data_IF_524361255365
#
_entry.id   IF_524361255365
#
_cell.length_a   1.000
_cell.length_b   1.000
_cell.length_c   1.000
_cell.angle_alpha   90.00
_cell.angle_beta   90.00
_cell.angle_gamma   90.00
#
_symmetry.space_group_name_H-M   'P 1'
#
loop_
_entity.id
_entity.type
_entity.pdbx_description
1 polymer ?
#
# COMPACT_ATOMS: atom_id res chain seq x y z
N UNK A 1 -5.19 14.01 -5.83
CA UNK A 1 -4.30 12.67 -5.10
C UNK A 1 -2.86 12.48 -5.78
N UNK A 2 -2.04 12.12 -4.80
CA UNK A 2 -0.84 11.20 -5.29
C UNK A 2 -0.51 10.15 -4.83
N UNK A 3 0.44 9.37 -5.75
CA UNK A 3 0.56 7.67 -5.26
C UNK A 3 2.16 7.87 -5.73
N UNK A 4 2.92 6.95 -4.64
CA UNK A 4 4.13 6.60 -5.62
C UNK A 4 3.88 5.13 -6.41
N UNK A 5 2.70 4.51 -6.05
CA UNK A 5 2.85 3.07 -6.70
C UNK A 5 2.77 2.99 -8.33
N UNK A 6 2.99 2.62 -9.01
CA UNK A 6 2.84 1.92 -10.70
C UNK A 6 1.36 2.18 -11.03
N UNK A 7 0.29 1.74 -9.90
CA UNK A 7 -1.05 1.51 -9.88
C UNK A 7 -1.59 1.87 -8.88
N UNK A 8 -3.20 2.36 -8.65
CA UNK A 8 -3.62 2.45 -7.49
C UNK A 8 -4.21 0.96 -6.83
N UNK A 9 -3.49 0.94 -5.36
CA UNK A 9 -3.50 -0.81 -5.07
C UNK A 9 -2.42 -1.38 -4.80
N UNK A 10 -1.26 -1.66 -5.75
CA UNK A 10 -0.68 -1.71 -5.81
C UNK A 10 0.23 -2.39 -3.75
N UNK A 11 0.24 -1.69 -3.70
CA UNK A 11 0.82 -2.08 -2.17
C UNK A 11 0.16 -2.96 -1.45
N UNK A 12 -1.08 -4.05 -1.80
CA UNK A 12 -1.99 -4.53 -1.98
C UNK A 12 -1.02 -6.29 -2.52
N UNK A 13 -0.90 -5.86 -3.63
CA UNK A 13 -0.32 -6.97 -4.71
C UNK A 13 1.03 -7.73 -4.12
N UNK A 14 2.03 -6.29 -3.25
CA UNK A 14 3.17 -6.76 -3.26
C UNK A 14 3.16 -7.65 -1.83
N UNK A 15 1.69 -8.02 -1.28
CA UNK A 15 2.12 -8.99 0.02
C UNK A 15 2.03 -10.13 -0.07
N UNK A 16 2.08 -10.84 1.11
CA UNK A 16 2.34 -12.46 0.75
C UNK A 16 1.55 -13.23 0.29
N UNK A 17 1.42 -14.13 -0.42
CA UNK A 17 0.35 -14.51 -1.44
C UNK A 17 -1.06 -15.27 -0.88
N UNK A 18 -1.10 -15.43 0.60
CA UNK A 18 -1.99 -16.28 1.17
C UNK A 18 -2.52 -15.18 1.85
N UNK A 19 -2.57 -13.84 1.84
CA UNK A 19 -2.91 -13.05 2.37
C UNK A 19 -4.30 -12.34 1.78
N UNK A 20 -5.20 -12.72 2.74
CA UNK A 20 -6.75 -12.64 2.77
C UNK A 20 -7.08 -11.56 3.81
N UNK A 21 -7.84 -10.19 3.39
CA UNK A 21 -8.67 -10.02 4.55
C UNK A 21 -9.02 -10.32 5.92
N UNK A 22 -8.70 -9.53 7.07
CA UNK A 22 -9.36 -10.13 8.09
C UNK A 22 -10.78 -9.54 8.32
N UNK A 23 -11.14 -9.28 7.76
CA UNK A 23 -12.80 -8.74 7.70
C UNK A 23 -13.40 -9.35 6.86
N UNK A 24 -14.38 -9.80 7.04
CA UNK A 24 -15.70 -10.07 5.36
C UNK A 24 -16.34 -8.97 4.52
N UNK A 25 -16.18 -9.62 3.16
CA UNK A 25 -16.01 -8.48 2.08
C UNK A 25 -17.06 -7.41 2.30
N UNK A 26 -18.31 -7.95 3.18
CA UNK A 26 -19.41 -6.97 3.66
C UNK A 26 -18.85 -5.74 4.70
N UNK A 27 -18.02 -5.79 5.26
CA UNK A 27 -17.30 -5.06 6.21
C UNK A 27 -16.13 -4.47 5.70
N UNK A 28 -15.43 -4.68 4.26
CA UNK A 28 -14.38 -4.28 3.56
C UNK A 28 -14.75 -3.28 2.34
N UNK A 29 -16.08 -3.33 2.27
CA UNK A 29 -17.02 -2.20 1.27
C UNK A 29 -16.72 -0.99 1.66
N UNK A 30 -16.14 -0.32 0.53
CA UNK A 30 -16.71 1.07 0.30
C UNK A 30 -18.20 1.68 -0.29
N UNK A 31 -18.77 2.55 0.16
CA UNK A 31 -20.04 3.09 0.31
C UNK A 31 -19.88 3.54 -1.10
N UNK A 32 -21.39 2.98 -1.69
CA UNK A 32 -21.17 3.13 -3.38
C UNK A 32 -20.94 1.68 -4.17
N UNK A 33 -20.58 1.17 -3.84
CA UNK A 33 -19.70 0.09 -5.06
C UNK A 33 -19.37 -1.33 -3.79
N UNK A 34 -20.14 -2.06 -4.48
CA UNK A 34 -20.43 -3.61 -3.47
C UNK A 34 -18.58 -3.99 -3.88
N UNK A 35 -17.89 -4.71 -2.67
CA UNK A 35 -16.82 -5.61 -2.91
C UNK A 35 -17.29 -7.04 -3.45
N UNK A 36 -17.64 -7.44 -4.49
CA UNK A 36 -17.67 -8.58 -4.95
C UNK A 36 -17.58 -10.26 -4.67
N UNK A 37 -18.06 -10.41 -4.70
CA UNK A 37 -17.93 -12.47 -4.66
C UNK A 37 -18.89 -12.32 -3.07
N UNK A 38 -18.61 -13.44 -2.54
CA UNK A 38 -19.45 -14.16 -0.92
C UNK A 38 -19.46 -12.96 -0.39
N UNK A 39 -20.41 -11.86 0.12
CA UNK A 39 -20.27 -10.98 1.41
C UNK A 39 -19.78 -11.20 2.78
N UNK A 40 -19.71 -12.95 2.90
CA UNK A 40 -19.24 -13.42 4.22
C UNK A 40 -18.18 -13.58 3.79
N UNK A 41 -17.63 -14.15 2.89
CA UNK A 41 -16.15 -14.17 2.34
C UNK A 41 -15.19 -13.34 3.10
N UNK A 42 -13.88 -13.67 2.68
CA UNK A 42 -12.63 -12.89 2.67
C UNK A 42 -11.92 -12.88 1.75
N UNK A 43 -11.55 -11.06 1.14
CA UNK A 43 -11.02 -11.12 -0.34
C UNK A 43 -9.54 -10.95 -0.29
N UNK A 44 -8.83 -11.58 -1.28
CA UNK A 44 -7.25 -12.09 -0.95
C UNK A 44 -6.41 -10.38 -1.22
N UNK A 45 -5.33 -10.43 -1.46
CA UNK A 45 -4.11 -9.19 -1.71
C UNK A 45 -4.72 -8.98 -3.15
N UNK A 46 -5.12 -9.61 -3.99
CA UNK A 46 -5.06 -9.33 -5.65
C UNK A 46 -6.67 -8.72 -5.96
N UNK A 47 -7.88 -9.29 -5.61
CA UNK A 47 -9.25 -9.06 -5.16
C UNK A 47 -9.64 -7.44 -4.71
N UNK A 48 -8.51 -6.91 -3.66
CA UNK A 48 -8.70 -5.93 -2.82
C UNK A 48 -7.95 -4.94 -3.51
N UNK A 49 -7.09 -5.35 -4.33
CA UNK A 49 -6.10 -4.61 -5.28
C UNK A 49 -7.25 -4.37 -6.75
N UNK A 50 -7.84 -5.38 -7.20
CA UNK A 50 -8.62 -4.90 -8.23
C UNK A 50 -9.81 -4.32 -7.51
N UNK A 51 -10.38 -4.46 -6.66
CA UNK A 51 -11.18 -3.53 -5.88
C UNK A 51 -11.02 -2.03 -6.12
N UNK A 52 -10.12 -1.75 -5.52
CA UNK A 52 -9.58 -0.26 -5.57
C UNK A 52 -9.37 0.71 -6.47
N UNK A 53 -8.95 -0.17 -7.54
CA UNK A 53 -8.91 0.33 -9.36
C UNK A 53 -9.73 0.47 -9.58
N UNK A 54 -11.04 -0.59 -9.30
CA UNK A 54 -12.15 -0.33 -10.62
C UNK A 54 -12.84 0.82 -9.39
N UNK A 55 -13.07 0.89 -8.33
CA UNK A 55 -13.42 2.15 -7.18
C UNK A 55 -13.35 3.26 -8.31
N UNK A 56 -11.55 3.28 -8.35
CA UNK A 56 -11.12 4.85 -8.99
C UNK A 56 -11.04 4.81 -10.19
N UNK A 57 -11.84 4.15 -10.53
CA UNK A 57 -12.33 4.21 -12.27
C UNK A 57 -13.78 4.88 -12.60
N UNK A 58 -14.85 3.61 -11.26
CA UNK A 58 -16.13 4.51 -11.31
C UNK A 58 -16.31 5.52 -10.66
N UNK A 59 -15.56 5.94 -9.95
CA UNK A 59 -15.53 7.45 -9.06
C UNK A 59 -14.50 8.05 -9.80
N UNK A 60 -14.24 8.37 -10.92
CA UNK A 60 -13.22 9.21 -11.79
C UNK A 60 -12.12 10.12 -10.69
N UNK A 61 -11.06 9.85 -10.12
CA UNK A 61 -10.72 10.13 -9.11
C UNK A 61 -9.16 10.30 -9.79
N UNK A 62 -8.37 12.02 -9.51
CA UNK A 62 -7.64 12.38 -9.92
C UNK A 62 -6.33 12.21 -9.32
N UNK A 63 -5.98 10.91 -9.63
CA UNK A 63 -4.70 10.49 -9.08
C UNK A 63 -3.70 10.53 -10.33
N UNK A 64 -2.57 10.50 -9.45
CA UNK A 64 -1.24 10.91 -10.17
C UNK A 64 -0.78 10.07 -9.53
N UNK A 65 -0.30 8.42 -10.17
CA UNK A 65 0.82 7.50 -9.94
C UNK A 65 2.23 7.78 -9.95
N UNK A 66 2.88 6.98 -9.45
CA UNK A 66 4.71 7.31 -9.59
C UNK A 66 4.86 8.89 -9.18
N UNK A 67 4.41 8.90 -8.60
CA UNK A 67 4.83 10.26 -7.47
C UNK A 67 4.82 10.46 -6.39
N UNK A 68 6.24 10.24 -5.81
CA UNK A 68 6.76 10.19 -4.96
C UNK A 68 6.67 11.92 -3.81
N UNK A 69 6.14 12.53 -3.30
CA UNK A 69 5.88 13.80 -2.47
C UNK A 69 7.13 13.16 -1.52
N UNK A 70 8.34 14.15 -1.52
CA UNK A 70 9.87 13.81 -0.73
C UNK A 70 10.03 15.43 0.25
N UNK A 71 9.10 16.27 0.12
CA UNK A 71 9.22 17.01 1.04
C UNK A 71 8.01 18.05 0.86
N UNK A 72 7.39 18.94 2.39
CA UNK A 72 6.60 19.87 1.99
C UNK A 72 7.40 20.94 2.93
N UNK A 73 6.65 22.53 2.46
CA UNK A 73 6.74 23.75 3.73
C UNK A 73 5.58 24.25 3.88
N UNK A 74 5.38 24.62 5.11
CA UNK A 74 4.33 25.19 5.36
C UNK A 74 3.80 26.57 5.01
N UNK A 75 4.74 27.40 4.37
CA UNK A 75 4.32 28.73 4.03
C UNK A 75 3.46 28.40 2.31
N UNK A 76 2.03 28.27 2.59
CA UNK A 76 1.47 28.35 1.98
C UNK A 76 1.35 26.92 0.89
N UNK A 77 1.68 25.59 1.64
CA UNK A 77 1.73 24.54 1.42
C UNK A 77 2.59 23.72 0.02
N UNK A 78 3.68 23.94 0.10
CA UNK A 78 4.13 23.90 -1.06
C UNK A 78 4.98 22.58 -1.08
N UNK A 79 4.33 21.39 -2.31
CA UNK A 79 4.87 19.92 -1.81
C UNK A 79 5.90 19.90 -3.00
N UNK A 80 6.73 19.22 -2.71
CA UNK A 80 7.97 18.78 -3.14
C UNK A 80 7.60 17.22 -4.18
N UNK A 81 7.64 17.60 -5.06
CA UNK A 81 7.14 15.47 -5.70
C UNK A 81 8.71 15.27 -6.65
N UNK A 82 8.91 14.08 -6.77
CA UNK A 82 9.64 13.44 -7.59
C UNK A 82 10.28 14.41 -9.22
N UNK A 83 11.43 14.44 -9.39
CA UNK A 83 12.05 14.81 -10.46
C UNK A 83 11.25 14.66 -11.76
N UNK A 84 10.95 16.36 -12.55
CA UNK A 84 10.21 15.95 -13.26
C UNK A 84 8.25 16.35 -13.18
N UNK A 85 7.99 15.96 -12.16
CA UNK A 85 6.79 16.48 -11.33
C UNK A 85 6.25 17.81 -10.91
N UNK A 86 7.40 18.66 -10.59
CA UNK A 86 7.72 19.76 -10.26
C UNK A 86 6.79 20.21 -8.81
N UNK A 87 6.64 21.32 -8.47
CA UNK A 87 5.91 21.88 -7.14
C UNK A 87 4.66 21.85 -7.34
N UNK A 88 3.62 21.44 -6.48
CA UNK A 88 2.37 21.63 -5.81
C UNK A 88 2.07 22.50 -4.91
N UNK A 89 0.69 23.20 -5.31
CA UNK A 89 0.79 24.02 -4.49
C UNK A 89 -0.97 23.39 -3.39
N UNK A 90 -1.14 23.72 -1.97
CA UNK A 90 -2.47 23.30 -1.28
C UNK A 90 -2.87 24.03 -0.86
N UNK A 91 -3.86 24.58 -0.29
CA UNK A 91 -4.37 25.13 1.19
C UNK A 91 -4.32 24.19 2.08
N UNK A 92 -4.50 22.52 1.88
CA UNK A 92 -4.91 21.59 2.52
C UNK A 92 -3.77 20.21 2.37
N UNK A 93 -3.36 19.65 3.57
CA UNK A 93 -2.92 17.87 3.08
C UNK A 93 -3.52 17.46 3.89
N UNK A 94 -3.78 16.30 3.28
CA UNK A 94 -4.17 14.87 3.86
C UNK A 94 -3.53 14.20 3.92
N UNK A 95 -2.45 13.40 4.55
CA UNK A 95 -1.74 12.54 4.56
C UNK A 95 -2.10 10.47 4.54
N UNK A 96 -2.03 10.39 3.41
CA UNK A 96 -2.73 8.98 3.67
C UNK A 96 -1.62 7.47 3.65
N UNK A 97 -0.84 7.87 3.76
CA UNK A 97 0.39 6.90 3.35
C UNK A 97 0.57 5.71 4.42
N UNK A 98 -0.55 5.56 5.33
CA UNK A 98 -0.14 4.01 6.18
C UNK A 98 1.32 4.20 7.24
N UNK A 99 1.36 2.95 7.78
CA UNK A 99 2.61 2.99 8.66
C UNK A 99 3.46 2.01 8.49
N UNK A 100 3.07 1.09 7.10
CA UNK A 100 3.51 -0.10 7.25
C UNK A 100 4.94 -0.08 5.91
N UNK A 101 5.50 0.83 6.01
CA UNK A 101 6.43 0.80 4.46
C UNK A 101 7.87 0.97 5.13
N UNK A 102 8.33 0.81 6.55
CA UNK A 102 9.36 0.90 6.75
C UNK A 102 9.52 -0.33 7.78
N UNK A 103 10.57 -1.59 7.27
CA UNK A 103 10.83 -2.56 8.35
C UNK A 103 10.96 -2.00 9.67
N UNK A 104 10.89 -2.62 10.78
CA UNK A 104 11.10 -2.12 11.89
C UNK A 104 12.05 -3.59 12.18
N UNK A 105 13.33 -3.49 11.90
CA UNK A 105 14.53 -4.89 12.03
C UNK A 105 15.16 -4.29 13.65
N UNK A 106 15.17 -5.38 14.41
CA UNK A 106 15.57 -4.98 15.70
C UNK A 106 17.26 -4.89 15.13
N UNK A 107 18.08 -4.36 16.11
CA UNK A 107 19.31 -4.20 16.68
C UNK A 107 20.24 -6.09 16.97
N UNK A 108 19.20 -6.41 17.70
CA UNK A 108 19.30 -8.03 17.41
C UNK A 108 19.82 -9.11 17.03
N UNK A 109 19.11 -8.81 15.47
CA UNK A 109 19.10 -9.73 14.10
C UNK A 109 20.85 -9.63 14.00
N UNK A 110 21.53 -8.86 13.88
CA UNK A 110 23.20 -8.19 13.62
C UNK A 110 23.96 -9.71 14.21
N UNK A 111 23.45 -9.95 15.40
CA UNK A 111 24.09 -11.22 16.29
C UNK A 111 23.32 -12.77 15.79
N UNK A 112 22.71 -12.66 15.29
CA UNK A 112 22.33 -13.95 14.41
C UNK A 112 23.43 -14.60 13.84
N UNK A 113 23.52 -15.91 13.60
CA UNK A 113 24.61 -17.07 12.54
C UNK A 113 24.13 -16.53 11.76
N UNK A 114 25.19 -16.98 11.02
CA UNK A 114 24.83 -16.74 9.37
C UNK A 114 24.00 -18.04 9.04
N UNK A 115 23.96 -18.79 9.44
CA UNK A 115 23.50 -20.62 9.30
C UNK A 115 21.61 -20.20 9.05
N UNK A 116 21.19 -18.88 10.05
CA UNK A 116 20.06 -18.66 10.29
C UNK A 116 19.56 -17.18 8.86
N UNK A 117 18.66 -17.62 8.31
CA UNK A 117 18.14 -16.41 7.40
C UNK A 117 16.95 -15.91 7.99
N UNK A 118 17.76 -14.35 8.61
CA UNK A 118 16.52 -13.62 8.49
C UNK A 118 15.79 -13.28 7.99
N UNK A 119 14.48 -12.95 8.01
CA UNK A 119 13.64 -12.38 7.13
C UNK A 119 12.29 -11.44 7.89
N UNK A 120 12.24 -10.68 7.34
CA UNK A 120 11.04 -9.66 8.29
C UNK A 120 9.97 -9.85 7.42
N UNK A 121 8.82 -9.95 7.97
CA UNK A 121 7.53 -10.40 7.22
C UNK A 121 7.12 -9.35 6.56
N UNK A 122 7.84 -8.25 5.68
CA UNK A 122 7.45 -7.76 5.01
C UNK A 122 8.66 -8.15 3.21
N UNK A 123 8.85 -9.03 3.78
CA UNK A 123 9.82 -9.88 2.55
C UNK A 123 9.31 -10.91 2.44
N UNK A 124 8.59 -11.77 3.70
CA UNK A 124 7.88 -12.68 3.51
C UNK A 124 6.91 -12.84 1.98
N UNK A 125 6.89 -13.57 1.20
CA UNK A 125 6.03 -13.94 0.28
C UNK A 125 5.01 -15.17 0.49
N UNK A 126 5.60 -16.43 0.92
CA UNK A 126 5.39 -18.05 0.60
C UNK A 126 6.10 -18.81 1.31
N UNK A 127 5.70 -19.72 1.94
CA UNK A 127 6.52 -20.72 2.91
C UNK A 127 7.89 -21.62 1.94
N UNK A 128 7.37 -21.40 0.49
CA UNK A 128 9.01 -22.27 0.34
C UNK A 128 10.10 -21.33 0.44
N UNK A 129 10.18 -19.73 0.50
CA UNK A 129 11.37 -19.69 0.65
C UNK A 129 11.72 -19.67 2.46
N UNK A 130 11.10 -20.32 3.35
CA UNK A 130 11.88 -20.67 4.35
C UNK A 130 12.53 -22.21 4.60
N UNK A 131 12.15 -23.14 2.74
CA UNK A 131 12.79 -24.89 3.17
C UNK A 131 14.29 -24.27 2.80
N UNK A 132 15.04 -23.40 2.87
CA UNK A 132 16.24 -23.13 2.23
C UNK A 132 17.07 -23.38 3.22
#
# INVERSE_FOLDING_TARGET
>A
MFDQGNEIGESWRKRYDSLKLFKACYFSTLSSLSLGGDPNGYTTKDEISDYLLHYAKEFPLLVKIRTVVQDWIKQGIVLFCTPGRGEYRSKQVIVAIGPFQKPNILEFSKFLSNEVLPLHSSEYECPFQLLL
#
